data_IF_766637957242
#
_entry.id   IF_766637957242
#
_cell.length_a   1.000
_cell.length_b   1.000
_cell.length_c   1.000
_cell.angle_alpha   90.00
_cell.angle_beta   90.00
_cell.angle_gamma   90.00
#
_symmetry.space_group_name_H-M   'P 1'
#
loop_
_entity.id
_entity.type
_entity.pdbx_description
1 polymer ?
#
# COMPACT_ATOMS: atom_id res chain seq x y z
N UNK A 1 -83.19 27.10 -16.05
CA UNK A 1 -82.17 27.86 -16.10
C UNK A 1 -81.70 27.98 -14.29
N UNK A 2 -81.12 27.78 -13.90
CA UNK A 2 -80.30 28.28 -12.97
C UNK A 2 -79.33 27.60 -12.46
N UNK A 3 -78.27 27.22 -12.06
CA UNK A 3 -77.04 26.31 -12.04
C UNK A 3 -76.79 26.78 -10.71
N UNK A 4 -76.77 25.57 -9.87
CA UNK A 4 -76.54 25.18 -8.64
C UNK A 4 -75.13 25.44 -8.43
N UNK A 5 -74.36 26.17 -7.64
CA UNK A 5 -72.69 26.64 -7.02
C UNK A 5 -72.52 25.59 -6.12
N UNK A 6 -71.21 24.82 -6.31
CA UNK A 6 -70.81 24.23 -5.85
C UNK A 6 -69.29 24.51 -5.16
N UNK A 7 -69.21 24.85 -3.96
CA UNK A 7 -68.51 25.67 -2.88
C UNK A 7 -67.20 24.53 -3.19
N UNK A 8 -66.15 25.42 -3.23
CA UNK A 8 -64.25 24.86 -2.69
C UNK A 8 -64.50 23.90 -1.67
N UNK A 9 -63.63 23.15 -1.79
CA UNK A 9 -63.06 22.34 -0.85
C UNK A 9 -61.40 21.97 -1.55
N UNK A 10 -60.34 23.10 -1.53
CA UNK A 10 -59.03 22.61 -1.83
C UNK A 10 -58.49 22.60 -0.04
N UNK A 11 -58.05 21.39 -0.22
CA UNK A 11 -57.16 20.89 0.81
C UNK A 11 -55.53 20.07 0.42
N UNK A 12 -54.73 20.70 0.95
CA UNK A 12 -53.46 21.14 0.53
C UNK A 12 -52.75 19.20 0.73
N UNK A 13 -51.81 18.93 -0.35
CA UNK A 13 -50.95 17.86 -0.15
C UNK A 13 -49.28 18.29 -0.56
N UNK A 14 -48.85 18.76 0.60
CA UNK A 14 -47.57 19.09 0.44
C UNK A 14 -46.73 18.46 1.74
N UNK A 15 -45.64 18.44 0.92
CA UNK A 15 -44.44 17.43 2.21
C UNK A 15 -44.68 15.68 1.94
N UNK A 16 -43.39 15.10 1.75
CA UNK A 16 -43.83 13.95 1.66
C UNK A 16 -41.89 13.43 1.06
N UNK A 17 -41.32 14.22 0.91
CA UNK A 17 -39.62 13.98 0.72
C UNK A 17 -38.63 14.96 1.67
N UNK A 18 -38.18 13.53 2.44
CA UNK A 18 -37.31 13.97 3.49
C UNK A 18 -37.09 12.54 4.07
N UNK A 19 -35.58 12.58 4.94
CA UNK A 19 -34.28 11.61 5.31
C UNK A 19 -34.88 10.23 4.96
N UNK A 20 -33.83 10.04 3.50
CA UNK A 20 -32.65 9.16 3.63
C UNK A 20 -31.34 9.87 4.46
N UNK A 21 -31.52 9.26 5.71
CA UNK A 21 -30.74 9.60 6.94
C UNK A 21 -28.94 9.17 6.43
N UNK A 22 -28.00 9.23 5.77
CA UNK A 22 -27.34 9.03 5.40
C UNK A 22 -26.29 9.11 6.78
N UNK A 23 -25.63 8.07 7.26
CA UNK A 23 -24.68 7.93 8.03
C UNK A 23 -23.69 8.37 7.25
N UNK A 24 -22.83 9.65 7.65
CA UNK A 24 -21.78 10.55 7.82
C UNK A 24 -20.97 10.29 8.11
N UNK A 25 -19.79 9.90 8.06
CA UNK A 25 -18.63 10.18 8.62
C UNK A 25 -17.53 11.27 8.35
N UNK A 26 -17.12 11.37 9.86
CA UNK A 26 -16.08 12.42 9.74
C UNK A 26 -15.05 12.38 8.74
N UNK A 27 -14.47 13.82 7.94
CA UNK A 27 -14.14 13.72 6.78
C UNK A 27 -14.48 13.88 5.14
N UNK A 28 -15.44 13.60 4.90
CA UNK A 28 -16.49 13.48 3.60
C UNK A 28 -16.66 14.65 2.95
N UNK A 29 -15.41 15.87 3.25
CA UNK A 29 -15.46 17.17 2.22
C UNK A 29 -16.79 18.23 2.76
N UNK A 30 -17.58 17.62 3.00
CA UNK A 30 -19.11 18.86 2.81
C UNK A 30 -18.90 20.10 4.16
N UNK A 31 -19.81 20.32 4.37
CA UNK A 31 -20.42 21.73 4.76
C UNK A 31 -20.81 21.28 6.48
N UNK A 32 -20.56 21.87 7.60
CA UNK A 32 -21.03 20.50 9.16
C UNK A 32 -22.74 20.92 8.68
N UNK A 33 -23.30 19.85 9.34
CA UNK A 33 -24.21 19.79 9.70
C UNK A 33 -24.78 20.85 10.67
N UNK A 34 -26.22 21.92 10.09
CA UNK A 34 -26.84 22.22 10.94
C UNK A 34 -27.50 22.03 12.09
N UNK A 35 -26.90 21.52 13.81
CA UNK A 35 -27.76 21.02 14.40
C UNK A 35 -29.15 21.55 14.24
N UNK A 36 -29.84 20.08 14.36
CA UNK A 36 -31.46 19.99 14.43
C UNK A 36 -31.76 20.93 16.00
N UNK A 37 -32.95 20.89 15.95
CA UNK A 37 -33.36 21.69 16.93
C UNK A 37 -33.35 20.60 17.97
N UNK A 38 -33.80 20.38 19.36
CA UNK A 38 -33.75 19.00 20.19
C UNK A 38 -35.03 18.40 20.20
N UNK A 39 -34.87 17.15 19.47
CA UNK A 39 -36.12 16.50 19.08
C UNK A 39 -36.32 16.05 20.69
N UNK A 40 -38.37 15.73 20.84
CA UNK A 40 -38.74 15.63 22.25
C UNK A 40 -38.35 14.15 22.88
N UNK A 41 -37.21 14.08 23.70
CA UNK A 41 -37.09 12.84 24.56
C UNK A 41 -38.09 11.94 24.41
N UNK A 42 -37.22 10.50 23.24
CA UNK A 42 -38.28 9.27 23.68
C UNK A 42 -38.07 9.28 24.70
N UNK A 43 -40.03 8.30 25.43
CA UNK A 43 -39.62 7.55 26.34
C UNK A 43 -38.83 5.98 26.75
N UNK A 44 -38.39 5.60 27.81
CA UNK A 44 -37.76 4.57 27.98
C UNK A 44 -38.70 3.16 27.59
N UNK A 45 -37.73 2.75 26.97
CA UNK A 45 -38.01 1.10 26.70
C UNK A 45 -39.09 1.54 25.18
N UNK A 46 -38.84 2.04 24.41
CA UNK A 46 -38.96 2.00 23.16
C UNK A 46 -38.42 0.58 22.24
N UNK A 47 -39.22 -0.30 22.01
CA UNK A 47 -38.34 -0.90 20.64
C UNK A 47 -38.19 -0.21 19.47
N UNK A 48 -36.46 -0.29 19.44
CA UNK A 48 -35.73 -0.14 18.25
C UNK A 48 -36.22 -0.28 16.86
N UNK A 49 -35.99 0.27 15.55
CA UNK A 49 -36.41 0.36 14.37
C UNK A 49 -35.72 -1.49 14.40
N UNK A 50 -36.76 -2.28 13.66
CA UNK A 50 -36.23 -3.18 13.27
C UNK A 50 -35.42 -3.12 11.89
N UNK A 51 -34.41 -4.21 12.30
CA UNK A 51 -33.21 -4.33 11.02
C UNK A 51 -33.69 -4.46 9.85
N UNK A 52 -33.34 -3.62 8.76
CA UNK A 52 -33.94 -3.66 6.91
C UNK A 52 -34.04 -5.08 6.97
N UNK A 53 -35.23 -5.81 6.39
CA UNK A 53 -35.62 -6.32 5.50
C UNK A 53 -35.00 -7.46 4.70
N UNK A 54 -33.51 -7.11 3.76
CA UNK A 54 -33.19 -6.36 2.44
C UNK A 54 -31.39 -6.01 2.91
N UNK A 55 -30.73 -7.55 3.09
CA UNK A 55 -29.50 -6.57 2.47
C UNK A 55 -29.11 -5.66 1.97
N UNK A 56 -28.37 -4.62 1.92
CA UNK A 56 -28.14 -3.89 0.60
C UNK A 56 -26.83 -3.94 -0.36
N UNK A 57 -26.94 -5.01 -1.21
CA UNK A 57 -25.71 -5.10 -1.81
C UNK A 57 -24.86 -3.88 -2.60
N UNK A 58 -23.79 -3.60 -2.21
CA UNK A 58 -23.20 -2.42 -2.41
C UNK A 58 -23.09 -0.84 -2.67
N UNK A 59 -23.93 -0.51 -1.50
CA UNK A 59 -24.20 0.79 -1.44
C UNK A 59 -23.23 1.98 -1.95
N UNK A 60 -22.20 1.65 -1.92
CA UNK A 60 -21.24 2.72 -2.10
C UNK A 60 -20.30 2.35 -3.51
N UNK A 61 -20.83 1.81 -4.02
CA UNK A 61 -19.97 1.69 -5.46
C UNK A 61 -18.39 0.73 -5.65
N UNK A 62 -18.09 0.62 -4.57
CA UNK A 62 -16.34 -0.34 -4.55
C UNK A 62 -16.93 -1.37 -5.34
N UNK A 63 -16.80 -1.67 -7.13
CA UNK A 63 -17.15 -2.90 -7.90
C UNK A 63 -16.21 -3.71 -7.60
N UNK A 64 -16.29 -4.46 -6.84
CA UNK A 64 -15.73 -5.71 -7.47
C UNK A 64 -17.06 -6.89 -7.42
N UNK A 65 -17.00 -6.90 -8.75
CA UNK A 65 -17.50 -8.48 -9.68
C UNK A 65 -16.67 -9.24 -9.80
N UNK A 66 -16.04 -9.42 -8.95
CA UNK A 66 -15.49 -11.28 -9.53
C UNK A 66 -16.38 -12.41 -9.93
N UNK A 67 -16.66 -11.96 -11.69
CA UNK A 67 -17.37 -13.21 -12.28
C UNK A 67 -16.14 -14.25 -13.07
N UNK A 68 -15.94 -15.01 -11.95
CA UNK A 68 -15.34 -16.18 -12.59
C UNK A 68 -15.80 -16.15 -14.01
N UNK A 69 -14.70 -16.13 -15.12
CA UNK A 69 -15.00 -16.60 -17.10
C UNK A 69 -13.88 -17.40 -17.15
N UNK A 70 -14.20 -18.77 -17.13
CA UNK A 70 -13.79 -19.92 -17.69
C UNK A 70 -14.48 -19.58 -19.28
N UNK A 71 -13.87 -20.27 -19.91
CA UNK A 71 -14.42 -21.04 -21.32
C UNK A 71 -12.88 -20.76 -22.40
N UNK A 72 -12.23 -21.75 -22.79
CA UNK A 72 -11.82 -22.52 -24.21
C UNK A 72 -11.09 -21.76 -24.97
N UNK A 73 -10.41 -22.58 -25.68
CA UNK A 73 -9.41 -21.97 -26.95
C UNK A 73 -10.23 -21.56 -28.12
N UNK A 74 -9.13 -20.64 -28.99
CA UNK A 74 -8.96 -21.64 -30.35
C UNK A 74 -7.36 -21.64 -30.51
N UNK A 75 -6.86 -22.92 -31.25
CA UNK A 75 -6.13 -22.88 -32.33
C UNK A 75 -5.61 -21.87 -33.46
N UNK A 76 -4.17 -21.62 -33.31
CA UNK A 76 -3.25 -21.93 -34.22
C UNK A 76 -3.58 -21.47 -35.95
N UNK A 77 -2.86 -20.13 -36.08
CA UNK A 77 -1.70 -20.70 -37.52
C UNK A 77 -1.25 -19.58 -37.96
N UNK A 78 0.39 -19.84 -37.80
CA UNK A 78 1.39 -19.70 -38.82
C UNK A 78 1.98 -18.80 -39.56
N UNK A 79 3.52 -18.81 -39.82
CA UNK A 79 4.10 -18.31 -40.21
C UNK A 79 4.74 -17.25 -40.80
N UNK A 80 6.29 -16.84 -40.53
CA UNK A 80 7.23 -16.94 -41.10
C UNK A 80 7.67 -15.12 -41.60
N UNK A 81 8.87 -14.17 -41.98
CA UNK A 81 10.49 -14.99 -41.72
C UNK A 81 11.23 -13.69 -42.13
N UNK A 82 12.36 -14.05 -41.42
CA UNK A 82 13.83 -13.72 -42.32
C UNK A 82 14.31 -12.49 -41.90
N UNK A 83 15.29 -12.22 -41.44
CA UNK A 83 16.28 -12.13 -42.09
C UNK A 83 17.11 -10.40 -42.16
N UNK A 84 18.05 -9.49 -41.39
CA UNK A 84 19.33 -9.48 -42.16
C UNK A 84 20.13 -8.86 -41.53
N UNK A 85 21.53 -9.26 -41.55
CA UNK A 85 22.43 -7.96 -40.33
C UNK A 85 23.25 -7.39 -41.58
N UNK A 86 23.82 -5.96 -41.40
CA UNK A 86 25.30 -6.22 -41.15
C UNK A 86 25.84 -4.84 -40.43
N UNK A 87 27.17 -4.75 -40.28
CA UNK A 87 28.28 -4.61 -39.80
C UNK A 87 28.51 -3.22 -39.40
N UNK A 88 29.58 -2.61 -38.88
CA UNK A 88 30.85 -2.03 -38.75
C UNK A 88 30.76 -0.53 -39.52
N UNK A 89 31.44 0.38 -38.81
CA UNK A 89 32.81 1.14 -39.01
C UNK A 89 32.71 2.33 -37.80
N UNK A 90 33.92 2.25 -36.92
CA UNK A 90 34.58 3.78 -36.11
C UNK A 90 36.48 3.29 -37.25
N UNK A 91 36.42 4.53 -37.40
CA UNK A 91 37.33 5.29 -36.34
C UNK A 91 38.02 6.61 -36.83
N UNK A 92 38.50 7.95 -35.33
CA UNK A 92 39.61 8.08 -35.62
C UNK A 92 40.03 9.43 -34.42
N UNK A 93 40.91 8.64 -33.78
CA UNK A 93 41.37 10.11 -33.00
C UNK A 93 42.78 10.36 -33.34
N UNK A 94 43.15 11.43 -32.89
CA UNK A 94 45.00 12.18 -33.04
C UNK A 94 45.01 12.59 -31.69
N UNK A 95 45.97 12.32 -30.76
CA UNK A 95 46.58 12.83 -30.05
C UNK A 95 47.59 13.82 -30.62
N UNK A 96 47.80 15.12 -29.38
CA UNK A 96 48.84 15.71 -29.38
C UNK A 96 49.37 16.28 -27.86
N UNK A 97 51.37 16.47 -27.92
CA UNK A 97 51.65 16.32 -26.56
C UNK A 97 52.17 17.35 -26.07
N UNK A 98 52.54 17.60 -24.46
CA UNK A 98 53.55 18.49 -23.99
C UNK A 98 53.16 19.46 -23.20
N UNK A 99 53.44 19.59 -22.02
CA UNK A 99 54.53 20.27 -21.91
C UNK A 99 55.09 20.18 -20.16
N UNK A 100 56.29 20.18 -19.72
CA UNK A 100 57.52 20.05 -18.76
C UNK A 100 57.21 21.30 -17.30
N UNK A 101 57.58 20.77 -16.14
CA UNK A 101 57.41 21.48 -15.10
C UNK A 101 58.76 21.77 -14.55
N UNK A 102 58.42 23.48 -14.34
CA UNK A 102 59.11 24.49 -13.58
C UNK A 102 59.33 24.32 -12.41
N UNK A 103 60.43 24.04 -12.09
CA UNK A 103 61.05 24.19 -10.88
C UNK A 103 61.36 25.50 -10.19
N UNK A 104 60.67 26.05 -8.99
CA UNK A 104 60.53 27.30 -7.95
C UNK A 104 61.60 27.26 -6.68
N UNK A 105 62.56 27.77 -6.69
CA UNK A 105 63.04 27.42 -5.27
C UNK A 105 62.37 28.01 -4.12
N UNK A 106 62.48 27.92 -2.77
CA UNK A 106 62.18 28.19 -1.87
C UNK A 106 62.89 30.13 -1.41
N UNK A 107 61.89 30.50 -1.28
CA UNK A 107 62.42 31.80 -1.03
C UNK A 107 61.93 32.12 0.87
N UNK A 108 63.05 32.52 1.76
CA UNK A 108 63.21 32.96 2.97
C UNK A 108 62.28 34.04 3.67
N UNK A 109 60.80 33.51 4.53
CA UNK A 109 60.34 34.48 5.03
C UNK A 109 60.69 34.89 6.78
N UNK A 110 60.70 36.03 7.14
CA UNK A 110 60.49 35.87 8.57
C UNK A 110 59.62 35.58 9.28
N UNK A 111 59.80 35.07 10.66
CA UNK A 111 57.82 34.79 11.39
C UNK A 111 57.56 35.91 11.88
N UNK A 112 56.60 35.78 11.79
CA UNK A 112 55.46 36.77 11.90
C UNK A 112 54.81 36.69 13.98
N UNK A 113 55.31 37.58 14.23
CA UNK A 113 54.81 37.31 16.06
C UNK A 113 53.34 37.27 15.81
N UNK A 114 52.23 36.96 15.17
CA UNK A 114 50.87 37.20 15.86
C UNK A 114 50.17 36.33 17.13
N UNK A 115 49.62 36.98 18.19
CA UNK A 115 48.98 35.82 19.24
C UNK A 115 48.64 34.90 18.91
N UNK A 116 48.77 33.31 18.82
CA UNK A 116 47.67 32.08 18.66
C UNK A 116 46.44 32.20 19.33
N UNK A 117 45.07 32.90 19.22
CA UNK A 117 44.04 32.40 19.55
C UNK A 117 43.84 31.22 19.62
N UNK A 118 43.54 30.42 21.10
CA UNK A 118 43.10 29.09 20.75
C UNK A 118 42.02 28.26 20.27
N UNK A 119 42.61 27.40 18.88
CA UNK A 119 41.52 26.71 18.27
C UNK A 119 40.40 26.76 19.14
N UNK A 120 38.95 26.85 18.46
CA UNK A 120 37.83 26.15 18.86
C UNK A 120 37.62 24.67 19.35
N UNK A 121 37.93 24.18 20.04
CA UNK A 121 37.67 22.57 20.31
C UNK A 121 36.83 22.06 19.40
N UNK A 122 37.46 21.10 18.90
CA UNK A 122 36.19 20.42 17.31
C UNK A 122 35.16 20.15 18.04
N UNK A 123 34.26 20.15 17.66
CA UNK A 123 32.75 19.99 17.79
C UNK A 123 32.62 18.43 17.31
N UNK A 124 32.16 17.70 18.60
CA UNK A 124 32.15 16.52 18.57
C UNK A 124 31.39 15.99 17.05
N UNK A 125 32.20 15.47 16.31
CA UNK A 125 31.46 14.51 14.88
C UNK A 125 30.08 13.31 15.17
N UNK A 126 29.37 13.58 14.79
CA UNK A 126 27.89 13.90 14.78
C UNK A 126 27.84 11.93 14.85
N UNK A 127 27.47 11.37 16.22
CA UNK A 127 27.23 9.54 16.16
C UNK A 127 26.41 9.00 14.64
N UNK A 128 27.01 8.18 14.12
CA UNK A 128 26.43 7.76 12.89
C UNK A 128 25.94 6.40 14.60
N UNK A 129 24.41 6.72 13.85
CA UNK A 129 23.45 5.50 14.20
C UNK A 129 23.08 4.49 13.05
N UNK A 130 23.34 3.13 13.66
CA UNK A 130 23.52 2.02 12.81
C UNK A 130 21.93 2.19 12.15
N UNK A 131 22.04 1.78 11.07
CA UNK A 131 20.70 1.26 10.23
C UNK A 131 19.63 -0.07 10.72
N UNK A 132 18.74 0.13 10.84
CA UNK A 132 18.09 -1.22 11.60
C UNK A 132 17.98 -2.24 10.30
N UNK A 133 17.34 -1.97 8.98
CA UNK A 133 16.91 -2.47 7.89
C UNK A 133 17.19 -1.87 6.65
N UNK A 134 17.93 -2.54 5.71
CA UNK A 134 17.69 -1.67 4.16
C UNK A 134 16.92 -1.88 3.53
N UNK A 135 16.67 -1.50 2.34
CA UNK A 135 15.04 -0.69 1.42
C UNK A 135 15.91 -0.63 0.47
N UNK A 136 14.88 -0.78 -1.08
CA UNK A 136 15.18 -0.16 -2.40
C UNK A 136 14.68 1.03 -2.49
N UNK A 137 15.19 2.10 -2.91
CA UNK A 137 14.31 3.35 -3.44
C UNK A 137 12.86 3.00 -4.00
N UNK A 138 11.35 3.91 -3.40
CA UNK A 138 10.34 3.79 -3.83
C UNK A 138 10.18 3.95 -5.48
N UNK A 139 9.48 2.79 -6.09
CA UNK A 139 9.24 2.13 -7.13
C UNK A 139 10.30 1.45 -7.83
N UNK A 140 10.93 1.09 -7.11
CA UNK A 140 12.27 0.24 -7.53
C UNK A 140 11.68 -1.51 -7.06
N UNK A 141 10.84 -1.60 -8.27
CA UNK A 141 10.46 -3.25 -8.55
C UNK A 141 11.27 -3.87 -8.83
N UNK A 142 10.90 -5.37 -8.70
CA UNK A 142 11.69 -6.80 -9.45
C UNK A 142 11.42 -6.22 -10.77
N UNK A 143 13.04 -7.01 -11.36
CA UNK A 143 13.40 -6.56 -12.87
C UNK A 143 12.48 -7.19 -13.33
N UNK A 144 11.24 -6.43 -14.24
CA UNK A 144 10.88 -7.08 -15.64
C UNK A 144 8.98 -7.37 -14.77
N UNK A 145 9.06 -6.49 -13.42
CA UNK A 145 7.24 -7.40 -13.25
C UNK A 145 6.07 -5.87 -13.65
N UNK A 146 7.05 -4.65 -13.58
CA UNK A 146 6.06 -3.62 -13.83
C UNK A 146 6.71 -2.49 -13.93
N UNK A 147 6.28 -1.29 -13.59
CA UNK A 147 6.64 0.12 -13.67
C UNK A 147 6.48 1.05 -12.48
N UNK A 148 7.22 1.00 -11.17
CA UNK A 148 6.78 1.44 -10.14
C UNK A 148 6.45 3.07 -9.96
N UNK A 149 5.81 3.61 -9.07
CA UNK A 149 5.71 4.92 -8.84
C UNK A 149 6.97 5.51 -8.05
N UNK A 150 7.83 6.44 -9.01
CA UNK A 150 9.14 6.88 -7.69
C UNK A 150 9.03 7.73 -7.05
N UNK A 151 7.25 8.38 -6.72
CA UNK A 151 6.89 9.15 -5.81
C UNK A 151 7.52 8.99 -4.25
N UNK A 152 7.94 9.94 -3.68
CA UNK A 152 8.54 9.44 -2.49
C UNK A 152 7.75 10.15 -1.21
N UNK A 153 6.47 10.42 -1.42
CA UNK A 153 5.43 11.29 -0.40
C UNK A 153 5.63 10.04 -0.07
N UNK A 154 5.62 10.82 1.75
CA UNK A 154 4.99 10.04 2.77
C UNK A 154 3.06 10.50 3.24
N UNK A 155 2.75 9.35 2.42
CA UNK A 155 1.17 9.48 2.70
C UNK A 155 0.87 9.49 3.82
N UNK A 156 0.97 9.06 4.87
CA UNK A 156 0.63 8.43 6.21
C UNK A 156 2.21 8.68 7.30
N UNK A 157 2.21 10.12 7.64
CA UNK A 157 3.54 10.33 7.87
C UNK A 157 3.15 9.79 9.50
N UNK A 158 2.22 10.15 10.20
CA UNK A 158 1.96 9.71 11.53
C UNK A 158 1.41 7.89 12.21
N UNK A 159 1.09 7.41 10.78
CA UNK A 159 0.95 5.93 10.87
C UNK A 159 1.54 4.78 12.08
N UNK A 160 1.34 3.96 12.42
CA UNK A 160 1.65 3.20 12.98
C UNK A 160 2.29 1.70 12.21
N UNK A 161 3.14 0.79 12.07
CA UNK A 161 3.62 -0.21 11.41
C UNK A 161 2.58 -1.36 11.49
N UNK A 162 1.66 -1.39 10.83
CA UNK A 162 0.74 -2.41 10.53
C UNK A 162 0.89 -3.83 11.61
N UNK A 163 1.85 -4.10 11.61
CA UNK A 163 2.73 -5.35 12.13
C UNK A 163 3.08 -5.01 13.44
N UNK A 164 2.72 -5.49 14.25
CA UNK A 164 2.72 -4.96 16.33
C UNK A 164 4.28 -5.27 16.12
N UNK A 165 5.18 -6.73 16.07
CA UNK A 165 6.43 -6.51 16.33
C UNK A 165 6.93 -7.84 15.91
N UNK A 166 5.99 -8.61 14.80
CA UNK A 166 7.20 -9.88 14.34
C UNK A 166 8.04 -8.72 13.00
N UNK A 167 9.16 -9.21 12.69
CA UNK A 167 10.05 -8.67 11.71
C UNK A 167 9.33 -8.91 10.47
N UNK A 168 9.52 -7.64 9.99
CA UNK A 168 8.93 -7.85 8.12
C UNK A 168 9.32 -7.77 6.78
N UNK A 169 8.98 -7.87 6.07
CA UNK A 169 9.63 -8.20 4.92
C UNK A 169 8.60 -7.27 3.39
N UNK A 170 8.99 -6.73 3.42
CA UNK A 170 8.28 -5.80 2.07
C UNK A 170 8.82 -6.41 1.09
N UNK A 171 8.04 -6.89 0.05
CA UNK A 171 8.19 -7.76 -1.03
C UNK A 171 7.49 -8.12 -2.09
N UNK A 172 7.20 -8.20 -3.42
CA UNK A 172 6.19 -8.93 -3.83
C UNK A 172 6.11 -10.77 -3.58
N UNK A 173 4.73 -11.20 -3.48
CA UNK A 173 4.51 -12.44 -2.82
C UNK A 173 4.04 -13.16 -4.18
N UNK A 174 4.01 -12.56 -5.39
CA UNK A 174 3.76 -13.22 -6.80
C UNK A 174 4.88 -13.68 -7.58
N UNK A 175 5.92 -12.73 -7.26
CA UNK A 175 7.02 -12.62 -8.32
C UNK A 175 8.32 -13.01 -7.57
N UNK A 176 7.98 -13.92 -6.08
CA UNK A 176 8.92 -13.98 -5.07
C UNK A 176 8.94 -16.09 -5.14
N UNK A 177 9.74 -16.25 -4.07
CA UNK A 177 9.52 -17.90 -3.77
C UNK A 177 8.28 -18.22 -3.24
N UNK A 178 7.37 -19.35 -3.54
CA UNK A 178 6.28 -19.54 -3.36
C UNK A 178 5.34 -18.68 -3.88
N UNK A 179 5.37 -17.74 -4.60
CA UNK A 179 4.21 -16.70 -5.37
C UNK A 179 3.43 -17.57 -7.25
N UNK A 180 2.92 -17.55 -6.98
CA UNK A 180 2.31 -18.04 -8.05
C UNK A 180 2.98 -17.80 -9.35
N UNK A 181 4.02 -17.15 -10.02
CA UNK A 181 4.51 -16.56 -11.33
C UNK A 181 6.49 -17.61 -11.18
N UNK A 182 6.55 -17.59 -9.80
CA UNK A 182 7.87 -18.10 -9.21
C UNK A 182 7.72 -19.65 -9.07
N UNK A 183 6.97 -19.84 -8.34
CA UNK A 183 6.89 -20.83 -7.41
C UNK A 183 7.46 -21.67 -6.57
N UNK A 184 7.94 -22.67 -6.15
CA UNK A 184 8.89 -22.92 -4.83
C UNK A 184 7.64 -23.14 -3.69
N UNK A 185 8.23 -22.29 -2.49
CA UNK A 185 7.62 -22.88 -0.94
C UNK A 185 8.05 -21.38 -0.40
N UNK A 186 7.14 -21.10 0.18
CA UNK A 186 6.40 -19.48 0.89
C UNK A 186 7.36 -19.18 1.87
N UNK A 187 8.15 -20.55 2.62
CA UNK A 187 8.68 -20.63 3.87
C UNK A 187 10.18 -20.59 3.34
N UNK A 188 10.42 -20.19 2.04
CA UNK A 188 12.17 -20.20 2.13
C UNK A 188 13.18 -19.13 2.41
N UNK A 189 14.02 -19.53 3.06
CA UNK A 189 14.67 -18.45 4.00
C UNK A 189 14.90 -17.44 3.01
N UNK A 190 15.26 -16.92 1.71
CA UNK A 190 15.35 -15.62 1.17
C UNK A 190 14.27 -14.77 0.84
N UNK A 191 13.00 -15.36 1.46
CA UNK A 191 11.56 -14.50 1.56
C UNK A 191 11.64 -13.81 3.20
N UNK A 192 12.70 -14.16 3.80
CA UNK A 192 12.70 -13.15 5.23
C UNK A 192 14.08 -12.75 5.28
N UNK A 193 14.33 -12.01 4.40
CA UNK A 193 15.80 -11.25 4.57
C UNK A 193 16.01 -9.93 3.38
N UNK A 194 16.44 -8.34 4.00
CA UNK A 194 17.12 -6.97 3.35
C UNK A 194 17.58 -7.33 1.96
N UNK A 195 17.69 -6.44 1.19
CA UNK A 195 16.54 -5.46 1.57
C UNK A 195 15.17 -5.47 0.95
N UNK A 196 14.35 -4.61 1.64
CA UNK A 196 13.12 -4.78 1.49
C UNK A 196 12.68 -4.22 -0.22
N UNK A 197 11.65 -4.43 -0.88
CA UNK A 197 11.23 -3.92 -2.22
C UNK A 197 9.80 -3.52 -2.58
N UNK A 198 9.64 -2.70 -2.90
CA UNK A 198 8.08 -1.71 -3.22
C UNK A 198 7.98 -2.48 -4.48
N UNK A 199 6.17 -3.28 -4.33
CA UNK A 199 5.77 -3.85 -5.31
C UNK A 199 4.38 -3.32 -5.81
N UNK A 200 4.10 -1.87 -5.17
CA UNK A 200 3.31 -1.10 -5.65
C UNK A 200 2.97 -0.99 -6.91
N UNK A 201 2.29 -0.48 -8.25
CA UNK A 201 2.14 -0.63 -9.37
C UNK A 201 2.89 -2.62 -10.16
N UNK A 202 2.85 -3.43 -9.75
CA UNK A 202 3.69 -4.43 -10.26
C UNK A 202 2.52 -5.02 -11.04
N UNK A 203 2.84 -5.60 -12.17
CA UNK A 203 1.52 -5.94 -13.00
C UNK A 203 0.57 -7.26 -12.57
N UNK A 204 -0.63 -7.22 -12.76
CA UNK A 204 -1.52 -8.25 -12.43
C UNK A 204 -2.67 -7.83 -13.27
N UNK A 205 -3.77 -9.32 -13.17
CA UNK A 205 -4.41 -9.38 -14.32
C UNK A 205 -5.87 -8.35 -13.93
N UNK A 206 -6.11 -8.36 -12.88
CA UNK A 206 -7.54 -7.82 -12.48
C UNK A 206 -6.67 -6.31 -12.56
N UNK A 207 -8.30 -5.74 -13.67
CA UNK A 207 -8.32 -3.95 -14.38
C UNK A 207 -8.30 -3.31 -12.93
N UNK A 208 -7.45 -2.96 -12.07
CA UNK A 208 -6.71 -1.63 -11.31
C UNK A 208 -5.97 -0.90 -11.70
N UNK A 209 -6.40 0.52 -11.02
CA UNK A 209 -5.20 1.57 -11.36
C UNK A 209 -4.93 2.19 -9.92
N UNK A 210 -4.12 2.98 -10.34
CA UNK A 210 -3.92 4.41 -9.56
C UNK A 210 -3.22 5.18 -10.72
N UNK A 211 -3.54 7.21 -9.75
CA UNK A 211 -3.00 8.00 -10.36
C UNK A 211 -1.33 8.11 -10.44
N UNK A 212 -1.19 7.47 -9.83
CA UNK A 212 0.41 7.29 -9.87
C UNK A 212 1.18 5.75 -10.30
N UNK A 213 0.47 5.37 -11.01
CA UNK A 213 0.73 3.96 -11.82
C UNK A 213 0.96 4.70 -13.76
N UNK A 214 2.14 4.30 -14.70
CA UNK A 214 1.37 4.40 -16.03
C UNK A 214 0.74 3.89 -16.11
N UNK A 215 0.30 2.84 -15.63
CA UNK A 215 -0.45 1.79 -16.54
C UNK A 215 -1.85 1.10 -15.72
N UNK A 216 -2.70 0.46 -15.71
CA UNK A 216 -3.86 -0.16 -15.18
C UNK A 216 -3.60 -1.42 -15.01
N UNK A 217 -3.96 -2.51 -14.54
CA UNK A 217 -3.96 -4.12 -14.19
C UNK A 217 -2.31 -3.82 -13.72
N UNK A 218 -3.00 -3.65 -12.56
CA UNK A 218 -1.22 -2.66 -11.42
C UNK A 218 -1.92 -3.59 -10.24
N UNK A 219 -0.94 -3.61 -9.07
CA UNK A 219 -1.35 -3.81 -7.28
C UNK A 219 -1.37 -2.64 -6.94
N UNK A 220 -2.02 -2.89 -6.02
CA UNK A 220 -2.65 -1.66 -5.38
C UNK A 220 -2.38 -1.59 -3.84
N UNK A 221 -1.06 -1.82 -3.62
CA UNK A 221 -0.32 -1.99 -2.57
C UNK A 221 0.56 -2.62 -2.17
N UNK A 222 0.84 -2.61 -0.84
CA UNK A 222 2.21 -3.10 -0.50
C UNK A 222 2.04 -4.59 0.26
N UNK A 223 2.32 -5.39 -0.13
CA UNK A 223 2.47 -6.53 0.61
C UNK A 223 3.48 -7.03 1.40
N UNK A 224 3.50 -7.29 2.90
CA UNK A 224 4.67 -7.83 3.93
C UNK A 224 4.25 -8.70 4.18
N UNK A 225 5.72 -9.38 4.02
CA UNK A 225 5.40 -10.92 4.96
C UNK A 225 5.96 -10.97 6.06
N UNK A 226 5.93 -11.97 6.87
CA UNK A 226 5.99 -11.48 8.54
C UNK A 226 6.45 -12.79 8.89
N UNK A 227 7.21 -12.45 10.44
CA UNK A 227 8.28 -13.80 11.06
C UNK A 227 9.57 -13.81 10.43
N UNK A 228 9.48 -15.65 10.79
CA UNK A 228 10.81 -16.11 9.93
C UNK A 228 10.38 -17.66 9.36
N UNK A 229 11.23 -18.14 8.54
CA UNK A 229 11.01 -19.55 7.99
C UNK A 229 10.36 -20.59 8.83
N UNK A 230 10.48 -20.65 10.33
CA UNK A 230 10.05 -21.56 10.50
C UNK A 230 8.43 -21.09 11.74
N UNK A 231 8.49 -19.60 11.34
CA UNK A 231 7.13 -19.40 11.94
C UNK A 231 6.35 -19.68 10.49
N UNK A 232 6.55 -19.30 9.95
CA UNK A 232 6.22 -19.68 8.39
C UNK A 232 5.12 -21.07 8.08
N UNK A 233 6.64 -21.91 8.27
CA UNK A 233 6.38 -23.86 8.57
C UNK A 233 5.44 -23.49 9.75
N UNK A 234 5.47 -23.27 10.96
CA UNK A 234 4.31 -23.59 11.79
C UNK A 234 2.77 -23.02 11.41
N UNK A 235 3.15 -21.78 10.60
CA UNK A 235 1.52 -21.02 10.72
C UNK A 235 0.84 -22.12 9.50
N UNK A 236 1.80 -22.41 8.56
CA UNK A 236 1.30 -23.67 7.64
C UNK A 236 0.43 -24.80 7.72
N UNK A 237 1.19 -25.03 8.96
CA UNK A 237 0.78 -26.44 9.81
C UNK A 237 -0.45 -26.38 10.77
N UNK A 238 -0.77 -24.69 11.03
CA UNK A 238 -2.13 -24.81 11.73
C UNK A 238 -3.29 -24.53 11.37
N UNK A 239 -4.37 -25.02 11.87
CA UNK A 239 -5.56 -24.71 10.76
C UNK A 239 -5.61 -23.39 10.45
N UNK A 240 -6.34 -22.96 9.43
CA UNK A 240 -6.45 -21.48 8.63
C UNK A 240 -7.55 -20.76 9.98
N UNK A 241 -8.11 -21.44 10.74
CA UNK A 241 -9.14 -20.51 11.63
C UNK A 241 -8.49 -20.45 13.12
N UNK A 242 -6.88 -21.23 13.00
CA UNK A 242 -6.10 -21.16 14.37
C UNK A 242 -5.44 -20.49 14.01
N UNK A 243 -4.39 -19.31 13.37
CA UNK A 243 -3.52 -19.05 12.87
C UNK A 243 -3.17 -17.88 13.59
N UNK A 244 -2.58 -17.71 14.43
CA UNK A 244 -2.28 -16.27 15.25
C UNK A 244 -0.86 -15.74 15.57
N UNK A 245 -0.17 -15.87 14.69
CA UNK A 245 1.53 -15.55 15.28
C UNK A 245 1.35 -14.67 14.95
N UNK A 246 0.70 -14.25 13.76
CA UNK A 246 1.62 -12.41 14.18
C UNK A 246 0.38 -11.62 13.53
N UNK A 247 0.57 -10.54 14.62
CA UNK A 247 -0.45 -9.76 14.98
C UNK A 247 -0.72 -8.47 14.25
N UNK A 248 -1.72 -8.02 13.88
CA UNK A 248 -1.98 -6.59 12.71
C UNK A 248 -2.86 -5.90 13.79
N UNK A 249 -2.34 -4.59 13.44
CA UNK A 249 -2.81 -3.64 14.44
C UNK A 249 -3.36 -2.05 13.71
N UNK A 250 -4.56 -1.19 14.44
CA UNK A 250 -4.88 -0.39 13.62
C UNK A 250 -3.54 0.63 13.50
N UNK A 251 -3.13 1.33 11.93
CA UNK A 251 -2.31 1.89 12.22
C UNK A 251 -2.48 3.18 13.00
N UNK A 252 -4.15 3.57 12.88
CA UNK A 252 -3.84 5.13 13.22
C UNK A 252 -5.35 4.87 14.24
N UNK A 253 -5.79 6.28 14.90
CA UNK A 253 -7.08 6.20 15.77
C UNK A 253 -8.22 6.27 14.28
N UNK A 254 -9.07 5.57 14.59
CA UNK A 254 -10.15 5.55 13.51
C UNK A 254 -11.27 4.35 13.78
N UNK A 255 -12.58 4.31 12.63
CA UNK A 255 -13.66 4.09 12.94
C UNK A 255 -13.10 2.56 11.92
N UNK A 256 -13.53 1.14 12.24
CA UNK A 256 -13.74 0.15 11.11
C UNK A 256 -14.99 0.59 10.65
N UNK A 257 -14.74 1.00 9.07
CA UNK A 257 -15.64 1.34 8.14
C UNK A 257 -16.45 0.10 7.49
N UNK A 258 -15.61 -1.33 7.07
CA UNK A 258 -16.05 -2.47 6.81
C UNK A 258 -15.11 -3.20 6.78
N UNK A 259 -16.09 -4.94 6.98
CA UNK A 259 -15.54 -6.27 7.46
C UNK A 259 -15.81 -6.70 6.54
N UNK A 260 -14.80 -7.65 5.25
CA UNK A 260 -14.87 -8.18 4.31
C UNK A 260 -15.16 -9.57 4.08
N UNK A 261 -14.77 -10.33 3.09
CA UNK A 261 -14.49 -11.88 3.74
C UNK A 261 -13.49 -12.33 3.59
N UNK A 262 -12.44 -11.30 3.43
CA UNK A 262 -10.57 -11.47 3.72
C UNK A 262 -10.10 -10.38 4.29
N UNK A 263 -10.99 -8.96 4.82
CA UNK A 263 -10.38 -7.73 4.84
C UNK A 263 -11.50 -7.05 5.21
N UNK A 264 -10.52 -6.27 6.05
CA UNK A 264 -10.55 -4.85 7.60
C UNK A 264 -10.43 -3.82 6.86
N UNK A 265 -11.46 -2.61 6.99
CA UNK A 265 -10.99 -1.43 6.22
C UNK A 265 -11.11 -0.50 7.57
N UNK A 266 -10.50 0.30 8.01
CA UNK A 266 -9.93 1.34 8.89
C UNK A 266 -9.73 3.29 8.38
N UNK A 267 -10.94 3.60 8.59
CA UNK A 267 -11.14 5.02 8.33
C UNK A 267 -10.38 5.79 9.26
N UNK A 268 -9.48 7.08 8.51
CA UNK A 268 -8.91 7.69 9.41
C UNK A 268 -8.62 9.21 8.61
N UNK A 269 -8.61 10.13 9.21
CA UNK A 269 -8.12 11.48 8.62
C UNK A 269 -8.44 11.27 6.83
N UNK A 270 -9.27 10.93 6.32
CA UNK A 270 -9.36 11.43 4.99
C UNK A 270 -9.06 10.50 4.45
N UNK A 271 -8.38 9.40 5.14
CA UNK A 271 -7.32 8.30 5.03
C UNK A 271 -8.54 6.92 4.79
N UNK A 272 -8.51 5.80 3.84
CA UNK A 272 -9.07 4.25 4.39
C UNK A 272 -8.04 3.43 4.44
N UNK A 273 -7.33 2.40 5.46
CA UNK A 273 -6.15 1.68 5.41
C UNK A 273 -7.02 0.43 5.07
N UNK A 274 -6.94 -0.29 4.45
CA UNK A 274 -7.21 -1.56 3.70
C UNK A 274 -6.11 -2.54 4.44
N UNK A 275 -6.83 -3.98 5.40
CA UNK A 275 -5.87 -5.18 5.59
C UNK A 275 -6.78 -6.20 4.87
N UNK A 276 -5.53 -7.00 4.05
CA UNK A 276 -6.15 -8.13 3.29
C UNK A 276 -5.33 -9.35 4.12
N UNK A 277 -6.01 -10.26 3.45
CA UNK A 277 -5.40 -11.55 4.12
C UNK A 277 -5.57 -11.84 5.91
N UNK A 278 -6.04 -11.38 6.61
CA UNK A 278 -6.28 -11.71 7.87
C UNK A 278 -6.85 -12.66 8.35
N UNK A 279 -6.62 -13.85 9.22
CA UNK A 279 -7.30 -14.51 9.84
C UNK A 279 -8.84 -14.19 10.29
N UNK A 280 -9.66 -14.16 9.23
CA UNK A 280 -11.35 -13.91 9.52
C UNK A 280 -11.72 -14.16 10.69
N UNK A 281 -11.19 -15.71 10.98
CA UNK A 281 -12.25 -16.14 12.30
C UNK A 281 -11.62 -15.51 13.26
N UNK A 282 -10.44 -14.60 13.59
CA UNK A 282 -9.81 -14.16 14.77
C UNK A 282 -9.59 -12.78 14.63
N UNK A 283 -10.34 -12.10 14.00
CA UNK A 283 -10.82 -10.62 14.09
C UNK A 283 -11.11 -10.44 15.35
N UNK A 284 -10.35 -8.98 16.21
CA UNK A 284 -10.51 -8.24 17.38
C UNK A 284 -11.62 -6.80 16.74
N UNK A 285 -11.86 -7.21 16.35
CA UNK A 285 -12.86 -5.78 15.47
C UNK A 285 -14.21 -6.15 14.82
N UNK A 286 -14.71 -5.34 14.71
CA UNK A 286 -16.32 -5.45 13.98
C UNK A 286 -16.53 -4.10 13.41
N UNK A 287 -17.78 -4.09 12.32
CA UNK A 287 -18.06 -2.70 11.76
C UNK A 287 -18.41 -2.01 12.17
N UNK A 288 -17.86 -0.53 12.26
CA UNK A 288 -18.57 0.47 13.40
C UNK A 288 -17.76 0.73 14.98
N UNK A 289 -16.69 -0.52 15.17
CA UNK A 289 -15.98 0.05 15.81
C UNK A 289 -15.09 1.35 15.86
N UNK A 290 -14.65 1.92 17.02
CA UNK A 290 -13.48 2.49 17.16
C UNK A 290 -12.46 2.50 17.58
N UNK A 291 -11.67 2.71 17.19
CA UNK A 291 -10.25 1.56 17.40
C UNK A 291 -8.87 3.44 17.59
N UNK A 292 -8.09 2.84 18.58
CA UNK A 292 -6.92 3.40 18.64
C UNK A 292 -5.46 3.25 18.20
N UNK A 293 -4.43 3.56 17.58
CA UNK A 293 -3.45 3.35 16.91
C UNK A 293 -3.06 2.04 17.88
N UNK A 294 -2.46 1.44 17.62
CA UNK A 294 -2.14 -0.12 18.36
C UNK A 294 -2.71 -0.80 18.26
N UNK A 295 -4.23 -0.72 19.04
CA UNK A 295 -5.27 -1.91 18.99
C UNK A 295 -5.25 -3.29 17.97
N UNK A 296 -5.16 -4.18 18.42
CA UNK A 296 -5.12 -5.35 17.83
C UNK A 296 -6.53 -5.36 16.82
N UNK A 297 -6.38 -5.70 15.30
CA UNK A 297 -7.57 -5.67 14.16
C UNK A 297 -7.41 -7.46 14.23
N UNK A 298 -6.55 -8.05 14.02
CA UNK A 298 -6.53 -9.11 13.57
C UNK A 298 -5.05 -9.90 13.41
N UNK A 299 -4.98 -11.32 12.67
CA UNK A 299 -3.87 -11.84 12.63
C UNK A 299 -3.42 -12.00 11.35
N UNK A 300 -2.37 -12.13 10.66
CA UNK A 300 -1.89 -12.26 9.44
C UNK A 300 -1.84 -13.55 9.21
N UNK A 301 -2.71 -13.57 7.71
CA UNK A 301 -3.19 -14.87 7.59
C UNK A 301 -2.94 -15.66 6.07
N UNK A 302 -3.84 -16.08 5.56
CA UNK A 302 -3.64 -15.88 3.75
C UNK A 302 -5.23 -16.34 3.37
N UNK A 303 -6.26 -15.79 3.68
CA UNK A 303 -7.50 -15.79 3.70
C UNK A 303 -7.81 -14.96 2.61
N UNK A 304 -8.63 -15.45 1.43
CA UNK A 304 -8.99 -14.47 0.00
C UNK A 304 -10.46 -15.02 -0.37
N UNK A 305 -11.21 -15.20 0.47
CA UNK A 305 -12.70 -15.25 0.54
C UNK A 305 -12.84 -16.71 -0.37
N UNK A 306 -11.64 -17.37 -1.04
CA UNK A 306 -12.06 -18.26 -1.93
C UNK A 306 -10.77 -19.36 -1.74
N UNK A 307 -10.38 -19.77 -2.57
CA UNK A 307 -8.70 -20.38 -3.15
C UNK A 307 -7.83 -19.56 -2.14
N UNK A 308 -7.14 -19.83 -0.84
CA UNK A 308 -5.97 -19.29 -0.09
C UNK A 308 -5.10 -18.69 -0.89
N UNK A 309 -4.15 -17.59 -0.60
CA UNK A 309 -3.15 -17.00 -1.47
C UNK A 309 -1.94 -17.78 -0.51
N UNK A 310 -0.54 -16.70 -0.26
CA UNK A 310 0.29 -17.19 0.44
C UNK A 310 0.31 -16.45 1.46
N UNK A 311 1.21 -16.77 2.99
CA UNK A 311 1.10 -16.25 4.19
C UNK A 311 1.51 -14.93 3.84
N UNK A 312 0.33 -13.70 4.02
CA UNK A 312 1.33 -12.16 4.15
C UNK A 312 0.28 -11.60 4.31
N UNK A 313 0.43 -9.80 4.74
CA UNK A 313 -0.67 -8.87 4.80
C UNK A 313 -0.40 -8.28 4.05
N UNK A 314 -1.32 -7.97 3.21
CA UNK A 314 -1.55 -6.70 1.92
C UNK A 314 -2.33 -5.77 2.50
N UNK A 315 -1.58 -4.61 2.25
CA UNK A 315 -2.02 -3.23 2.89
C UNK A 315 -1.67 -2.08 2.20
N UNK A 316 -3.30 -1.74 1.90
CA UNK A 316 -3.45 -0.86 1.35
C UNK A 316 -3.54 0.88 1.83
N UNK A 317 -3.41 1.85 1.11
CA UNK A 317 -3.60 3.45 1.45
C UNK A 317 -4.65 4.01 0.48
N UNK A 318 -6.07 4.40 0.79
CA UNK A 318 -6.80 4.81 -0.05
C UNK A 318 -6.85 6.27 0.70
N UNK A 319 -6.47 7.21 -0.23
CA UNK A 319 -6.86 8.91 0.03
C UNK A 319 -7.68 9.97 -0.68
N UNK A 320 -8.13 10.32 0.13
CA UNK A 320 -9.66 11.11 -0.22
C UNK A 320 -8.62 12.38 -1.32
N UNK A 321 -9.27 12.57 -2.56
CA UNK A 321 -8.52 13.83 -3.24
C UNK A 321 -8.89 15.07 -3.25
N UNK A 322 -9.89 15.17 -2.41
CA UNK A 322 -11.00 16.40 -2.24
C UNK A 322 -11.30 16.76 -3.60
N UNK A 323 -11.60 15.91 -4.01
CA UNK A 323 -13.24 16.12 -5.39
C UNK A 323 -13.91 15.26 -5.03
N UNK A 324 -14.25 14.60 -4.34
CA UNK A 324 -14.88 13.85 -3.94
C UNK A 324 -14.32 12.36 -4.50
N UNK A 325 -13.45 12.11 -4.88
CA UNK A 325 -13.00 10.93 -4.71
C UNK A 325 -12.02 10.58 -4.35
N UNK A 326 -11.34 8.62 -4.37
CA UNK A 326 -10.41 8.20 -3.77
C UNK A 326 -9.69 7.65 -4.76
N UNK A 327 -8.20 8.02 -4.36
CA UNK A 327 -7.01 7.79 -4.91
C UNK A 327 -6.67 6.80 -4.21
N UNK A 328 -5.98 5.34 -4.86
CA UNK A 328 -5.05 4.32 -4.05
C UNK A 328 -3.50 5.13 -4.24
N UNK A 329 -3.08 5.49 -3.44
CA UNK A 329 -1.63 6.02 -3.37
C UNK A 329 -1.13 4.74 -2.70
N UNK A 330 0.87 5.06 -3.24
CA UNK A 330 2.02 4.01 -2.67
C UNK A 330 2.01 4.26 -1.22
N UNK A 331 2.01 2.67 -0.58
CA UNK A 331 1.78 3.16 1.13
C UNK A 331 3.45 2.54 1.92
N UNK A 332 4.25 2.78 0.38
CA UNK A 332 6.20 1.87 0.82
C UNK A 332 6.73 3.10 1.19
N UNK A 333 6.59 4.50 1.03
CA UNK A 333 7.48 5.50 1.74
C UNK A 333 7.00 5.21 2.81
N UNK A 334 5.57 5.58 3.44
CA UNK A 334 4.89 5.13 4.53
C UNK A 334 5.30 4.26 5.83
N UNK A 335 4.96 3.04 5.03
CA UNK A 335 5.66 1.56 5.90
C UNK A 335 7.32 1.62 6.15
N UNK A 336 8.26 2.49 5.56
CA UNK A 336 9.37 2.73 5.92
C UNK A 336 9.81 3.10 7.08
N UNK A 337 8.65 4.48 6.83
CA UNK A 337 9.11 5.46 8.01
C UNK A 337 8.61 5.41 9.44
N UNK A 338 6.79 4.43 9.30
CA UNK A 338 6.76 3.69 10.38
C UNK A 338 7.76 2.78 11.05
N UNK A 339 8.14 2.11 10.17
CA UNK A 339 9.23 0.60 10.81
C UNK A 339 10.06 1.42 11.00
N UNK A 340 10.57 2.45 10.53
CA UNK A 340 12.30 3.47 11.35
C UNK A 340 11.57 3.71 13.18
N UNK A 341 10.47 4.45 12.72
CA UNK A 341 9.69 4.93 14.39
C UNK A 341 9.73 3.18 14.75
N UNK A 342 9.54 2.67 14.21
CA UNK A 342 9.05 1.06 15.60
C UNK A 342 10.63 0.77 15.90
N UNK A 343 11.35 0.58 14.84
CA UNK A 343 12.48 0.06 15.04
C UNK A 343 13.46 0.49 15.87
N UNK A 344 13.11 2.27 16.65
CA UNK A 344 13.85 3.19 16.78
C UNK A 344 15.33 3.09 16.57
N UNK A 345 15.47 3.01 14.78
CA UNK A 345 16.57 3.55 14.15
C UNK A 345 15.94 3.71 12.86
N UNK A 346 17.39 4.58 11.83
CA UNK A 346 16.97 4.48 10.78
C UNK A 346 17.05 3.14 9.41
N UNK A 347 16.36 3.30 8.44
CA UNK A 347 16.68 2.34 7.48
C UNK A 347 18.11 2.93 6.23
N UNK A 348 18.37 1.85 5.36
CA UNK A 348 19.31 2.21 4.91
C UNK A 348 18.49 1.91 3.66
N UNK A 349 18.74 3.20 2.61
CA UNK A 349 18.25 3.07 1.20
C UNK A 349 19.62 2.69 0.29
N UNK A 350 19.33 1.46 -0.47
CA UNK A 350 19.89 0.37 -1.58
C UNK A 350 20.13 1.19 -2.70
N UNK A 351 20.60 2.13 -3.66
CA UNK A 351 20.42 2.09 -4.57
C UNK A 351 21.13 1.47 -5.25
N UNK A 352 20.07 1.44 -6.76
CA UNK A 352 19.89 -0.03 -7.60
C UNK A 352 20.92 -0.11 -8.25
N UNK A 353 22.26 0.94 -8.35
CA UNK A 353 23.34 1.06 -9.25
C UNK A 353 24.72 0.10 -8.21
N UNK A 354 24.54 0.49 -6.57
CA UNK A 354 25.62 -0.22 -6.14
C UNK A 354 25.42 -1.20 -5.93
N UNK A 355 24.00 -2.18 -5.49
CA UNK A 355 23.90 -3.26 -5.84
C UNK A 355 23.87 -4.07 -7.48
N UNK A 356 24.81 -4.34 -8.04
CA UNK A 356 25.27 -4.93 -9.38
C UNK A 356 23.84 -6.48 -9.07
N UNK A 357 22.59 -5.84 -9.42
CA UNK A 357 20.86 -7.12 -9.17
C UNK A 357 21.86 -7.45 -10.56
N UNK A 358 22.45 -8.59 -11.00
CA UNK A 358 22.52 -9.30 -11.80
C UNK A 358 21.28 -10.64 -11.32
N UNK A 359 20.47 -9.71 -11.71
CA UNK A 359 18.43 -10.57 -11.96
C UNK A 359 18.42 -10.51 -13.12
N UNK A 360 18.47 -11.26 -14.06
CA UNK A 360 17.70 -11.33 -15.56
C UNK A 360 16.19 -11.00 -14.94
N UNK A 361 15.84 -9.91 -16.13
CA UNK A 361 14.66 -9.36 -16.06
C UNK A 361 13.44 -10.40 -15.59
N UNK A 362 12.76 -10.44 -15.13
CA UNK A 362 11.60 -11.55 -15.08
C UNK A 362 10.72 -11.25 -16.29
N UNK A 363 10.13 -12.67 -17.31
CA UNK A 363 9.53 -12.55 -18.30
C UNK A 363 7.95 -12.81 -18.51
N UNK A 364 7.33 -11.81 -17.82
CA UNK A 364 5.86 -12.54 -18.18
C UNK A 364 5.43 -12.92 -19.21
N UNK A 365 4.79 -14.19 -18.97
CA UNK A 365 4.15 -14.42 -20.31
C UNK A 365 3.06 -14.19 -20.34
N UNK A 366 2.64 -13.80 -21.96
CA UNK A 366 1.46 -12.69 -22.56
C UNK A 366 0.39 -13.85 -22.46
N UNK A 367 0.15 -14.64 -21.59
CA UNK A 367 -1.17 -14.71 -21.05
C UNK A 367 -1.65 -15.32 -20.19
N UNK A 368 -0.64 -14.65 -18.93
CA UNK A 368 -0.30 -14.78 -17.64
C UNK A 368 -1.29 -14.57 -16.90
N UNK A 369 -2.28 -15.49 -16.04
CA UNK A 369 -3.36 -14.86 -15.23
C UNK A 369 -2.17 -14.61 -13.91
N UNK A 370 -1.92 -13.56 -13.21
CA UNK A 370 -1.62 -12.94 -12.23
C UNK A 370 -2.91 -12.75 -11.03
N UNK A 371 -2.98 -12.82 -10.60
CA UNK A 371 -3.95 -13.56 -9.16
C UNK A 371 -3.08 -12.89 -7.84
N UNK A 372 -3.28 -11.79 -7.15
CA UNK A 372 -3.49 -11.19 -5.69
C UNK A 372 -3.41 -9.58 -5.89
#
# INVERSE_FOLDING_TARGET
MKRLRIVLISAVAAAGLGACDFIRFPGDGGPPPSVPDPEPDLPPGAPGPPPPSTPVEDPYGAGDTDTDVSVDEPTDTDTTGTDTADADTDPDVPADPGDTPVDTPPGDTPPDDTPVTPDPEPEPEPEVIPAKFSYFSPGALLPGTGTGAPDETVFAPDMLFPIKSSPSYLQSMVFTFGGGMVGGDQCDARNFEYPWRDNFCETRSANRGSPYCPVNKIHQGQDIRVGTPDNCKSERSTSAADRQAHEVIAVEDGVISNVGSYSVNLRSGGRIYKYLHLNMAKLSVAIGDNVQAGDTIGYVSNDFGGTPTVLHLHFEITQNNGNGGWDYVPPYTSLVASYERRENGPGEVIDEGDVAIASTPFVIPEDAIIIE
#
